data_IF_360369662926
#
_entry.id   IF_360369662926
#
_cell.length_a   1.000
_cell.length_b   1.000
_cell.length_c   1.000
_cell.angle_alpha   90.00
_cell.angle_beta   90.00
_cell.angle_gamma   90.00
#
_symmetry.space_group_name_H-M   'P 1'
#
loop_
_entity.id
_entity.type
_entity.pdbx_description
1 polymer ?
#
# COMPACT_ATOMS: atom_id res chain seq x y z
N UNK A 1 11.61 2.02 -32.23
CA UNK A 1 10.18 3.34 -31.91
C UNK A 1 9.09 2.48 -31.28
N UNK A 2 8.70 2.47 -30.55
CA UNK A 2 7.15 2.03 -30.07
C UNK A 2 6.30 3.14 -30.63
N UNK A 3 4.89 1.95 -31.46
CA UNK A 3 4.16 2.70 -32.19
C UNK A 3 3.67 3.85 -30.80
N UNK A 4 3.02 5.45 -31.03
CA UNK A 4 2.54 6.23 -30.67
C UNK A 4 1.53 5.72 -29.80
N UNK A 5 0.39 4.98 -30.09
CA UNK A 5 -0.85 4.16 -29.80
C UNK A 5 0.10 3.14 -28.19
N UNK A 6 1.10 2.43 -28.77
CA UNK A 6 1.66 1.38 -27.80
C UNK A 6 2.41 2.26 -26.54
N UNK A 7 2.45 3.41 -27.15
CA UNK A 7 3.12 3.67 -25.32
C UNK A 7 1.84 4.44 -24.72
N UNK A 8 0.70 4.82 -25.10
CA UNK A 8 -0.50 5.36 -24.27
C UNK A 8 -1.26 4.01 -24.02
N UNK A 9 -0.90 2.72 -24.35
CA UNK A 9 -1.96 1.73 -23.67
C UNK A 9 -2.01 1.80 -21.92
N UNK A 10 -3.12 1.73 -21.88
CA UNK A 10 -2.80 1.31 -19.86
C UNK A 10 -2.17 0.70 -19.31
N UNK A 11 -2.63 -0.43 -19.80
CA UNK A 11 -1.98 -1.34 -19.14
C UNK A 11 -0.29 -1.65 -18.85
N UNK A 12 0.57 -0.67 -19.88
CA UNK A 12 1.41 -0.93 -20.09
C UNK A 12 1.82 0.68 -18.86
N UNK A 13 1.28 2.17 -18.81
CA UNK A 13 1.59 2.71 -18.28
C UNK A 13 0.95 2.30 -16.86
N UNK A 14 0.03 1.28 -16.32
CA UNK A 14 -0.51 1.12 -14.82
C UNK A 14 1.25 0.09 -14.43
N UNK A 15 1.48 -0.77 -15.40
CA UNK A 15 2.91 -1.21 -15.30
C UNK A 15 4.19 -0.63 -14.76
N UNK A 16 4.18 0.44 -15.54
CA UNK A 16 5.41 1.24 -15.62
C UNK A 16 5.64 2.21 -14.28
N UNK A 17 4.25 2.75 -13.93
CA UNK A 17 4.30 4.02 -13.11
C UNK A 17 3.90 2.70 -11.61
N UNK A 18 3.68 1.13 -11.81
CA UNK A 18 4.01 0.67 -10.52
C UNK A 18 5.32 -0.05 -10.22
N UNK A 19 6.28 -0.10 -11.38
CA UNK A 19 7.43 -1.04 -11.65
C UNK A 19 8.95 0.35 -10.80
N UNK A 20 8.63 1.73 -11.77
CA UNK A 20 9.31 2.85 -11.31
C UNK A 20 9.19 2.82 -9.93
N UNK A 21 7.90 3.30 -9.50
CA UNK A 21 7.37 3.28 -7.92
C UNK A 21 7.79 2.72 -7.10
N UNK A 22 8.06 1.11 -7.33
CA UNK A 22 8.63 0.18 -6.41
C UNK A 22 10.57 0.56 -6.46
N UNK A 23 10.84 0.76 -7.21
CA UNK A 23 12.24 1.02 -7.42
C UNK A 23 12.82 2.46 -6.79
N UNK A 24 11.98 3.66 -6.94
CA UNK A 24 12.17 4.56 -5.89
C UNK A 24 11.99 4.04 -4.59
N UNK A 25 10.89 3.69 -3.85
CA UNK A 25 10.70 2.97 -2.83
C UNK A 25 12.21 2.44 -2.41
N UNK A 26 12.15 1.48 -3.19
CA UNK A 26 13.65 0.45 -2.95
C UNK A 26 14.97 1.28 -2.55
N UNK A 27 14.92 2.48 -3.43
CA UNK A 27 15.83 3.52 -2.89
C UNK A 27 15.96 4.49 -1.84
N UNK A 28 14.48 5.16 -1.46
CA UNK A 28 14.70 5.67 -0.69
C UNK A 28 14.09 4.92 0.76
N UNK A 29 13.61 3.42 1.09
CA UNK A 29 13.84 3.06 2.13
C UNK A 29 14.49 2.06 2.19
N UNK A 30 15.66 1.96 1.76
CA UNK A 30 17.15 1.15 1.98
C UNK A 30 17.80 1.66 3.27
N UNK A 31 17.33 2.99 3.38
CA UNK A 31 18.18 3.91 4.65
C UNK A 31 17.67 3.35 6.01
N UNK A 32 16.33 2.85 6.30
CA UNK A 32 15.67 1.83 7.52
C UNK A 32 16.58 0.40 7.41
N UNK A 33 16.78 0.72 8.91
CA UNK A 33 17.58 -0.59 9.04
C UNK A 33 16.76 -2.14 9.22
N UNK A 34 16.03 -2.01 8.07
CA UNK A 34 15.00 -3.51 8.09
C UNK A 34 15.49 -4.45 6.89
N UNK A 35 16.39 -4.70 7.23
CA UNK A 35 16.77 -6.45 6.58
C UNK A 35 15.14 -7.11 6.09
N UNK A 36 14.97 -7.27 5.39
CA UNK A 36 14.06 -8.68 5.09
C UNK A 36 12.85 -7.87 4.66
N UNK A 37 12.20 -6.38 4.97
CA UNK A 37 11.04 -5.79 4.55
C UNK A 37 10.85 -5.99 3.00
N UNK A 38 9.67 -6.68 2.74
CA UNK A 38 9.79 -6.81 0.91
C UNK A 38 8.68 -4.96 0.51
N UNK A 39 8.93 -4.20 -0.39
CA UNK A 39 8.01 -3.62 -0.74
C UNK A 39 6.68 -3.63 -1.32
N UNK A 40 6.71 -4.94 -1.51
CA UNK A 40 4.89 -4.90 -1.66
C UNK A 40 4.41 -5.15 -0.86
N UNK A 41 5.12 -5.73 0.78
CA UNK A 41 4.11 -4.76 2.10
C UNK A 41 3.60 -3.48 2.47
N UNK A 42 4.38 -2.82 1.57
CA UNK A 42 3.79 -1.43 1.44
C UNK A 42 2.01 -0.97 1.85
N UNK A 43 1.49 -1.21 0.95
CA UNK A 43 0.01 -1.08 1.11
C UNK A 43 -0.60 -1.78 2.16
N UNK A 44 -0.29 -3.00 2.30
CA UNK A 44 -1.05 -3.75 3.56
C UNK A 44 -0.60 -3.27 4.70
N UNK A 45 0.52 -2.79 4.95
CA UNK A 45 1.42 -2.10 6.45
C UNK A 45 1.17 -0.85 6.38
N UNK A 46 0.75 -0.08 5.60
CA UNK A 46 0.31 1.37 5.48
C UNK A 46 -0.94 1.47 5.69
N UNK A 47 -2.01 0.44 5.35
CA UNK A 47 -3.49 -0.02 5.76
C UNK A 47 -3.91 -0.49 7.43
N UNK A 48 -3.08 -0.81 7.81
CA UNK A 48 -2.76 -0.73 9.59
C UNK A 48 -3.62 0.48 10.68
N UNK A 49 -2.50 1.54 9.70
CA UNK A 49 -2.74 3.16 10.45
C UNK A 49 -2.25 2.78 12.15
N UNK A 50 -2.18 3.95 12.81
CA UNK A 50 -1.82 4.05 14.29
C UNK A 50 -2.69 3.96 15.00
N UNK A 51 -4.22 3.34 14.75
CA UNK A 51 -4.82 3.13 15.11
C UNK A 51 -5.31 1.66 15.57
N UNK A 52 -4.92 0.97 14.66
CA UNK A 52 -4.78 -0.75 14.73
C UNK A 52 -6.11 -0.89 13.58
N UNK A 53 -6.38 -1.84 13.06
CA UNK A 53 -7.63 -2.03 12.24
C UNK A 53 -7.63 -4.38 12.46
N UNK A 54 -9.02 -4.45 12.38
CA UNK A 54 -9.24 -5.90 11.83
C UNK A 54 -8.99 -6.29 11.04
N UNK A 55 -8.28 -7.71 11.45
CA UNK A 55 -7.17 -8.52 9.93
C UNK A 55 -8.45 -8.64 8.93
N UNK A 56 -10.10 -8.88 8.85
CA UNK A 56 -10.98 -9.13 8.27
C UNK A 56 -11.00 -7.52 6.95
N UNK A 57 -11.05 -6.65 7.85
CA UNK A 57 -11.03 -5.65 6.94
C UNK A 57 -9.86 -5.01 6.42
N UNK A 58 -8.80 -5.55 6.89
CA UNK A 58 -7.50 -5.38 6.36
C UNK A 58 -7.46 -5.94 4.64
N UNK A 59 -7.76 -7.22 4.71
CA UNK A 59 -7.63 -8.02 3.75
C UNK A 59 -8.51 -7.29 2.65
N UNK A 60 -9.96 -7.15 3.22
CA UNK A 60 -10.79 -6.67 2.24
C UNK A 60 -10.67 -4.78 2.29
N UNK A 61 -9.81 -4.12 2.38
CA UNK A 61 -9.78 -2.96 2.07
C UNK A 61 -9.04 -3.04 0.66
N UNK A 62 -7.75 -4.05 0.50
CA UNK A 62 -6.89 -4.71 -0.50
C UNK A 62 -7.13 -5.43 -1.17
N UNK A 63 -8.65 -5.97 -1.40
CA UNK A 63 -9.51 -6.67 -2.02
C UNK A 63 -8.28 -7.99 -2.30
N UNK A 64 -7.62 -8.33 -1.09
CA UNK A 64 -6.98 -9.58 -1.11
C UNK A 64 -7.71 -10.55 -0.53
N UNK A 65 -7.11 -11.79 -0.22
CA UNK A 65 -7.72 -13.47 0.06
C UNK A 65 -7.12 -12.93 2.00
N UNK A 66 -7.69 -13.10 2.48
CA UNK A 66 -7.44 -13.67 3.94
C UNK A 66 -6.29 -14.20 4.30
N UNK A 67 -5.53 -15.18 3.48
CA UNK A 67 -4.24 -16.26 3.64
C UNK A 67 -3.20 -15.32 3.24
N UNK A 68 -3.41 -14.79 1.63
CA UNK A 68 -2.50 -13.59 1.51
C UNK A 68 -2.51 -12.40 2.20
N UNK A 69 -3.13 -11.88 3.29
CA UNK A 69 -2.92 -11.32 4.05
C UNK A 69 -2.65 -11.31 5.11
N UNK A 70 -2.84 -12.54 5.79
CA UNK A 70 -1.99 -13.25 7.22
C UNK A 70 -0.47 -13.85 6.84
N UNK A 71 -0.12 -14.29 5.46
CA UNK A 71 1.17 -14.46 5.09
C UNK A 71 2.10 -13.35 5.48
N UNK A 72 1.53 -11.71 4.99
CA UNK A 72 2.35 -10.49 5.21
C UNK A 72 2.26 -10.30 6.33
N UNK A 73 1.37 -10.17 7.60
CA UNK A 73 1.41 -9.96 8.43
C UNK A 73 2.13 -10.86 9.66
N UNK A 74 2.15 -11.87 9.14
CA UNK A 74 3.57 -13.06 9.85
C UNK A 74 4.47 -12.44 9.84
N UNK A 75 5.14 -12.30 8.56
CA UNK A 75 5.75 -11.80 8.03
C UNK A 75 6.74 -10.16 8.76
N UNK A 76 5.59 -9.49 8.85
CA UNK A 76 5.90 -7.79 9.49
C UNK A 76 5.94 -8.24 11.03
N UNK A 77 5.00 -9.12 11.76
CA UNK A 77 5.10 -9.29 12.71
C UNK A 77 6.47 -10.18 13.49
N UNK A 78 7.42 -10.89 12.55
CA UNK A 78 8.58 -11.57 12.44
C UNK A 78 9.58 -10.23 12.42
N UNK A 79 9.40 -9.34 11.74
CA UNK A 79 9.98 -8.06 11.25
C UNK A 79 9.90 -7.04 12.97
N UNK A 80 9.18 -7.06 14.05
CA UNK A 80 8.75 -6.59 14.68
C UNK A 80 8.24 -5.46 14.48
N UNK A 81 7.46 -4.97 13.55
CA UNK A 81 6.65 -3.91 12.93
C UNK A 81 5.75 -3.79 13.29
N UNK A 82 4.56 -5.27 13.43
CA UNK A 82 3.43 -5.62 13.87
C UNK A 82 3.17 -6.27 15.31
N UNK A 83 1.61 -5.91 16.00
CA UNK A 83 1.19 -7.17 16.86
C UNK A 83 0.01 -7.53 17.14
N UNK A 84 -0.30 -8.70 16.67
CA UNK A 84 -1.61 -9.58 17.13
C UNK A 84 -2.42 -9.08 18.45
N UNK A 85 -3.32 -8.96 18.72
CA UNK A 85 -4.20 -8.72 19.75
C UNK A 85 -5.59 -9.41 19.29
N UNK A 86 -5.97 -10.48 20.05
CA UNK A 86 -7.48 -10.85 20.14
C UNK A 86 -8.18 -9.74 20.34
N UNK A 87 -9.54 -9.57 19.95
CA UNK A 87 -10.63 -8.93 19.91
C UNK A 87 -11.48 -9.72 21.20
N UNK A 88 -11.50 -8.32 22.37
CA UNK A 88 -12.14 -8.87 23.35
C UNK A 88 -13.98 -9.34 23.51
N UNK A 89 -14.42 -8.82 22.07
CA UNK A 89 -15.65 -8.69 22.03
C UNK A 89 -16.45 -10.21 21.04
N UNK A 90 -15.31 -9.80 20.17
CA UNK A 90 -15.28 -11.62 19.05
C UNK A 90 -14.25 -12.22 19.81
N UNK A 91 -13.72 -13.38 20.13
CA UNK A 91 -13.11 -14.38 20.28
C UNK A 91 -12.49 -14.78 18.86
N UNK A 92 -13.34 -14.39 17.70
CA UNK A 92 -12.89 -15.03 16.23
C UNK A 92 -12.10 -14.19 15.60
N UNK A 93 -11.59 -12.54 16.24
CA UNK A 93 -11.33 -11.27 15.34
C UNK A 93 -10.32 -11.48 15.97
N UNK A 94 -9.15 -10.92 15.10
CA UNK A 94 -8.22 -10.36 15.60
C UNK A 94 -7.83 -8.99 14.83
N UNK A 95 -7.43 -8.18 16.05
CA UNK A 95 -6.67 -7.06 15.53
C UNK A 95 -5.35 -6.83 15.82
N UNK A 96 -4.70 -6.07 14.46
CA UNK A 96 -3.67 -5.82 14.26
C UNK A 96 -2.99 -4.22 14.67
N UNK A 97 -1.98 -4.26 15.40
CA UNK A 97 -1.04 -2.79 15.80
C UNK A 97 0.22 -2.48 15.57
N UNK A 98 0.56 -1.38 15.07
CA UNK A 98 2.03 -1.23 14.76
C UNK A 98 2.56 -1.08 16.70
N UNK A 99 3.69 -1.85 16.42
CA UNK A 99 4.81 -1.50 17.68
C UNK A 99 5.00 -0.19 17.48
N UNK A 100 5.61 -0.12 18.13
CA UNK A 100 6.88 1.55 18.31
C UNK A 100 7.23 1.54 17.18
N UNK A 101 8.82 0.25 16.63
CA UNK A 101 9.22 0.30 15.80
C UNK A 101 8.51 0.11 14.82
N UNK A 102 7.61 0.06 14.66
CA UNK A 102 6.41 0.04 13.34
C UNK A 102 5.92 1.19 12.66
N UNK A 103 5.33 1.87 14.27
CA UNK A 103 4.93 3.83 14.10
C UNK A 103 6.31 4.37 13.44
N UNK A 104 7.41 4.27 14.00
CA UNK A 104 8.65 4.91 13.88
C UNK A 104 8.54 4.61 11.82
N UNK A 105 8.76 3.49 12.09
CA UNK A 105 8.78 3.15 10.05
C UNK A 105 7.33 3.62 9.55
N UNK A 106 6.23 3.36 10.15
CA UNK A 106 4.85 4.25 9.33
C UNK A 106 5.03 5.64 9.16
N UNK A 107 5.80 5.83 9.73
CA UNK A 107 6.09 7.88 9.79
C UNK A 107 7.15 8.27 8.69
N UNK A 108 8.16 7.02 8.54
CA UNK A 108 9.24 7.22 7.71
C UNK A 108 8.63 7.12 6.48
N UNK A 109 7.99 5.92 6.09
CA UNK A 109 7.48 5.59 4.93
C UNK A 109 6.24 7.00 4.41
N UNK A 110 5.50 7.30 5.44
CA UNK A 110 4.47 8.18 5.23
C UNK A 110 5.04 9.82 4.59
N UNK A 111 6.42 10.22 5.37
CA UNK A 111 7.03 11.26 4.74
C UNK A 111 7.85 11.15 3.23
N UNK A 112 8.23 10.24 3.47
CA UNK A 112 8.81 9.89 1.85
C UNK A 112 7.41 9.86 0.45
N UNK A 113 6.73 9.16 1.23
CA UNK A 113 5.01 9.39 -0.15
C UNK A 113 4.54 10.81 0.00
N UNK A 114 4.70 11.62 1.34
CA UNK A 114 4.20 12.63 1.32
C UNK A 114 5.22 13.55 0.28
N UNK A 115 6.54 13.54 0.43
CA UNK A 115 7.40 14.09 -0.75
C UNK A 115 7.46 13.82 -1.90
N UNK A 116 7.25 12.73 -2.10
CA UNK A 116 7.08 12.11 -3.73
C UNK A 116 5.63 12.54 -4.29
N UNK A 117 4.62 13.06 -3.54
CA UNK A 117 3.16 13.65 -3.95
C UNK A 117 3.46 15.08 -3.93
N UNK A 118 4.50 15.69 -3.52
CA UNK A 118 4.76 17.10 -3.58
C UNK A 118 5.55 17.05 -5.23
N UNK A 119 6.60 16.12 -5.31
CA UNK A 119 7.59 16.09 -6.37
C UNK A 119 6.35 15.97 -7.82
N UNK A 120 5.44 15.23 -7.47
CA UNK A 120 4.38 15.28 -8.59
C UNK A 120 3.74 15.69 -8.42
N UNK A 121 2.84 16.80 -8.18
CA UNK A 121 1.88 17.61 -7.74
C UNK A 121 3.15 18.79 -8.94
N UNK A 122 4.47 19.22 -8.28
CA UNK A 122 5.19 20.01 -9.10
C UNK A 122 5.70 19.74 -10.74
N UNK A 123 5.32 18.37 -10.89
CA UNK A 123 5.78 17.99 -12.17
C UNK A 123 4.63 18.56 -12.98
N UNK A 124 3.54 18.08 -12.67
CA UNK A 124 1.83 17.89 -13.47
C UNK A 124 1.25 19.06 -12.96
N UNK A 125 1.61 20.04 -11.79
CA UNK A 125 0.29 20.91 -11.14
C UNK A 125 -0.79 20.11 -10.25
N UNK A 126 -0.81 20.91 -9.38
CA UNK A 126 -1.95 20.44 -8.18
C UNK A 126 -2.78 20.15 -8.91
N UNK A 127 -3.68 20.49 -9.69
CA UNK A 127 -4.86 20.58 -10.40
C UNK A 127 -4.89 19.46 -10.30
N UNK A 128 -4.17 19.03 -11.90
CA UNK A 128 -4.27 17.76 -12.60
C UNK A 128 -3.92 16.57 -11.92
N UNK A 129 -2.87 17.01 -10.49
CA UNK A 129 -2.82 15.80 -9.80
C UNK A 129 -3.64 14.97 -9.05
N UNK A 130 -4.34 16.44 -9.00
CA UNK A 130 -5.70 15.45 -7.93
C UNK A 130 -7.07 15.38 -8.86
N UNK A 131 -7.69 15.50 -10.03
CA UNK A 131 -8.14 14.95 -11.11
C UNK A 131 -7.41 13.79 -11.60
N UNK A 132 -6.22 13.02 -11.61
CA UNK A 132 -5.43 11.91 -11.87
C UNK A 132 -6.11 11.17 -10.82
N UNK A 133 -5.53 11.41 -8.96
CA UNK A 133 -6.22 10.79 -8.39
C UNK A 133 -7.73 10.52 -8.02
N UNK A 134 -8.54 11.27 -8.15
CA UNK A 134 -10.09 11.08 -8.68
C UNK A 134 -10.72 10.25 -9.77
N UNK A 135 -9.65 10.09 -10.85
CA UNK A 135 -9.81 8.85 -11.59
C UNK A 135 -9.42 7.89 -11.39
N UNK A 136 -8.21 7.94 -10.33
CA UNK A 136 -7.64 6.39 -9.80
C UNK A 136 -8.71 5.38 -9.26
N UNK A 137 -8.94 6.39 -8.07
CA UNK A 137 -10.05 5.94 -7.16
C UNK A 137 -11.34 5.52 -8.02
N UNK A 138 -11.98 6.02 -9.35
CA UNK A 138 -12.96 5.47 -9.81
C UNK A 138 -12.77 4.15 -10.46
N UNK A 139 -11.10 4.02 -10.94
CA UNK A 139 -10.71 2.77 -12.09
C UNK A 139 -10.57 1.82 -10.56
N UNK A 140 -10.36 1.74 -9.46
CA UNK A 140 -10.42 1.03 -8.93
C UNK A 140 -12.24 0.63 -8.51
N UNK A 141 -12.85 1.33 -7.84
CA UNK A 141 -13.85 1.42 -7.74
C UNK A 141 -14.44 0.28 -9.01
N UNK A 142 -14.72 0.82 -10.08
CA UNK A 142 -14.80 0.03 -11.14
C UNK A 142 -14.61 -1.58 -10.94
N UNK A 143 -13.37 -1.87 -10.79
CA UNK A 143 -12.45 -3.21 -10.63
C UNK A 143 -13.28 -4.07 -9.31
N UNK A 144 -13.81 -3.47 -8.49
CA UNK A 144 -14.10 -3.87 -6.84
C UNK A 144 -15.65 -4.20 -7.70
N UNK A 145 -15.92 -3.75 -8.16
CA UNK A 145 -17.52 -4.14 -8.52
C UNK A 145 -18.06 -4.77 -9.52
N UNK A 146 -16.41 -5.34 -10.15
CA UNK A 146 -16.69 -6.18 -11.47
C UNK A 146 -16.30 -7.52 -10.77
N UNK A 147 -15.32 -7.44 -9.66
CA UNK A 147 -14.63 -8.76 -8.59
C UNK A 147 -15.92 -9.14 -7.89
N UNK A 148 -16.97 -8.62 -7.32
CA UNK A 148 -17.86 -9.05 -6.43
C UNK A 148 -19.39 -9.47 -7.43
N UNK A 149 -19.32 -9.06 -8.88
CA UNK A 149 -19.83 -9.67 -10.08
C UNK A 149 -19.64 -11.11 -10.37
N UNK A 150 -18.65 -11.87 -9.85
CA UNK A 150 -18.53 -13.27 -9.85
C UNK A 150 -18.33 -13.64 -8.80
#
# INVERSE_FOLDING_TARGET
MLNENSARMPNRLIYLLKRLSDDWYCTELCHADLRGFNNSYIPLFMSIGTNGIANGKLAANLSITKQAASKVIKELEELGLVRSQKCDTDGRSMMLYLTDKGISFYNHIKSQMEALEQDYKKTVGAKKYEIAIDVMLKLVEYHEHMNKAV
#
